data_IF_277609318612
#
_entry.id   IF_277609318612
#
_cell.length_a   1.000
_cell.length_b   1.000
_cell.length_c   1.000
_cell.angle_alpha   90.00
_cell.angle_beta   90.00
_cell.angle_gamma   90.00
#
_symmetry.space_group_name_H-M   'P 1'
#
loop_
_entity.id
_entity.type
_entity.pdbx_description
1 polymer ?
#
# COMPACT_ATOMS: atom_id res chain seq x y z
N UNK A 1 -27.60 -10.36 0.62
CA UNK A 1 -26.57 -9.24 1.22
C UNK A 1 -26.20 -10.49 2.23
N UNK A 2 -25.30 -10.67 2.06
CA UNK A 2 -24.38 -12.11 3.43
C UNK A 2 -25.18 -11.23 4.74
N UNK A 3 -25.34 -11.93 5.28
CA UNK A 3 -26.04 -11.61 6.37
C UNK A 3 -24.77 -10.80 7.71
N UNK A 4 -23.64 -11.74 7.36
CA UNK A 4 -22.44 -11.23 7.99
C UNK A 4 -21.75 -9.89 8.07
N UNK A 5 -22.39 -8.87 6.85
CA UNK A 5 -22.30 -7.18 6.94
C UNK A 5 -23.47 -6.97 7.04
N UNK A 6 -24.58 -7.10 7.25
CA UNK A 6 -25.66 -6.05 8.25
C UNK A 6 -25.61 -6.49 9.56
N UNK A 7 -24.54 -7.25 10.53
CA UNK A 7 -24.57 -7.67 11.94
C UNK A 7 -23.34 -7.03 11.63
N UNK A 8 -22.02 -6.71 10.91
CA UNK A 8 -21.56 -5.92 11.60
C UNK A 8 -21.57 -4.51 11.28
N UNK A 9 -22.48 -3.88 10.45
CA UNK A 9 -22.85 -2.33 10.28
C UNK A 9 -23.64 -2.13 11.81
N UNK A 10 -24.83 -3.00 12.24
CA UNK A 10 -25.14 -3.40 13.39
C UNK A 10 -24.08 -2.36 14.77
N UNK A 11 -23.32 -3.92 14.68
CA UNK A 11 -22.18 -3.90 15.72
C UNK A 11 -21.59 -2.33 15.70
N UNK A 12 -20.70 -1.81 14.36
CA UNK A 12 -20.52 -0.97 14.55
C UNK A 12 -20.84 0.54 14.83
N UNK A 13 -22.36 0.49 14.45
CA UNK A 13 -23.06 1.72 15.02
C UNK A 13 -22.84 1.75 16.65
N UNK A 14 -23.30 0.38 17.24
CA UNK A 14 -23.26 0.07 18.59
C UNK A 14 -22.17 0.53 19.35
N UNK A 15 -20.94 0.51 18.77
CA UNK A 15 -19.77 0.74 19.19
C UNK A 15 -19.16 2.37 19.20
N UNK A 16 -20.25 2.86 18.18
CA UNK A 16 -20.16 4.32 18.17
C UNK A 16 -19.42 4.92 17.04
N UNK A 17 -19.59 3.96 15.97
CA UNK A 17 -18.73 4.31 14.63
C UNK A 17 -20.30 5.00 14.12
N UNK A 18 -19.75 6.22 13.21
CA UNK A 18 -20.85 6.74 12.30
C UNK A 18 -21.12 6.68 11.11
N UNK A 19 -22.24 6.39 11.00
CA UNK A 19 -22.69 5.48 9.40
C UNK A 19 -23.65 6.21 8.80
N UNK A 20 -23.00 7.34 7.33
CA UNK A 20 -24.23 8.85 6.68
C UNK A 20 -23.73 7.49 5.11
N UNK A 21 -25.11 7.34 4.94
CA UNK A 21 -25.53 6.72 3.44
C UNK A 21 -24.35 6.33 3.17
N UNK A 22 -24.13 5.09 3.37
CA UNK A 22 -23.24 4.04 3.95
C UNK A 22 -23.74 2.74 3.47
N UNK A 23 -23.55 1.29 3.30
CA UNK A 23 -23.30 -0.04 3.23
C UNK A 23 -22.29 -0.62 2.99
N UNK A 24 -22.02 -1.69 3.31
CA UNK A 24 -21.27 -2.97 2.79
C UNK A 24 -21.83 -3.42 1.92
N UNK A 25 -20.98 -4.22 0.87
CA UNK A 25 -21.79 -4.47 -0.31
C UNK A 25 -20.67 -5.60 -0.80
N UNK A 26 -20.91 -6.08 -1.90
CA UNK A 26 -19.92 -7.02 -2.86
C UNK A 26 -19.42 -6.15 -4.06
N UNK A 27 -18.61 -5.80 -4.68
CA UNK A 27 -18.00 -4.91 -5.49
C UNK A 27 -17.13 -5.58 -6.52
N UNK A 28 -16.63 -4.67 -7.54
CA UNK A 28 -15.73 -5.84 -8.20
C UNK A 28 -14.12 -6.22 -7.75
N UNK A 29 -13.81 -5.81 -6.67
CA UNK A 29 -12.84 -5.58 -6.27
C UNK A 29 -12.95 -6.65 -4.38
N UNK A 30 -14.25 -6.82 -4.51
CA UNK A 30 -14.65 -8.06 -3.35
C UNK A 30 -15.48 -7.34 -2.10
N UNK A 31 -14.94 -7.44 -1.26
CA UNK A 31 -16.08 -6.52 -0.13
C UNK A 31 -15.76 -4.93 0.12
N UNK A 32 -16.86 -4.06 -0.20
CA UNK A 32 -16.38 -2.78 -0.44
C UNK A 32 -17.81 -2.00 0.78
N UNK A 33 -17.60 -0.57 0.51
CA UNK A 33 -18.63 0.62 0.60
C UNK A 33 -19.09 0.65 -0.21
N UNK A 34 -20.26 0.78 -0.39
CA UNK A 34 -21.36 1.14 -1.20
C UNK A 34 -22.26 2.76 -0.36
N UNK A 35 -22.45 3.46 -1.53
CA UNK A 35 -23.73 4.63 -0.86
C UNK A 35 -25.16 3.96 -1.42
N UNK A 36 -25.53 4.29 0.16
CA UNK A 36 -26.92 3.77 -0.24
C UNK A 36 -27.85 4.50 -1.03
N UNK A 37 -27.63 5.62 -1.08
CA UNK A 37 -28.19 6.84 -2.45
C UNK A 37 -26.65 7.32 -2.52
N UNK A 38 -26.62 6.88 -4.31
CA UNK A 38 -25.27 7.52 -4.93
C UNK A 38 -25.54 9.17 -5.23
N UNK A 39 -26.55 9.73 -5.05
CA UNK A 39 -26.80 10.67 -5.53
C UNK A 39 -26.61 12.23 -3.83
N UNK A 40 -26.34 10.99 -3.02
CA UNK A 40 -25.86 12.01 -1.28
C UNK A 40 -24.75 11.59 -1.57
N UNK A 41 -23.53 12.93 -0.53
CA UNK A 41 -22.64 12.52 -0.07
C UNK A 41 -22.66 11.33 1.18
N UNK A 42 -21.76 10.67 1.48
CA UNK A 42 -21.16 9.54 2.36
C UNK A 42 -20.49 10.17 3.57
N UNK A 43 -20.53 10.06 4.94
CA UNK A 43 -19.60 10.18 5.95
C UNK A 43 -19.44 9.07 6.81
N UNK A 44 -18.00 8.49 7.34
CA UNK A 44 -18.10 7.63 7.82
C UNK A 44 -16.88 7.80 8.76
N UNK A 45 -17.07 7.91 10.39
CA UNK A 45 -16.04 8.15 11.60
C UNK A 45 -15.65 6.97 12.39
N UNK A 46 -15.03 6.85 12.62
CA UNK A 46 -14.73 5.68 13.18
C UNK A 46 -13.86 6.84 14.47
N UNK A 47 -13.97 6.56 15.88
CA UNK A 47 -13.40 6.93 17.31
C UNK A 47 -12.63 6.30 17.48
N UNK A 48 -11.81 7.34 18.25
CA UNK A 48 -10.47 6.55 18.88
C UNK A 48 -10.30 5.55 19.03
N UNK A 49 -11.04 5.36 20.08
CA UNK A 49 -11.07 4.01 20.95
C UNK A 49 -11.80 2.31 20.39
N UNK A 50 -12.75 2.66 19.10
CA UNK A 50 -12.86 1.38 18.28
C UNK A 50 -11.66 1.25 17.14
N UNK A 51 -10.62 1.87 16.97
CA UNK A 51 -9.21 1.51 16.14
C UNK A 51 -8.69 0.57 16.73
N UNK A 52 -8.42 -0.61 16.38
CA UNK A 52 -7.76 -1.65 17.05
C UNK A 52 -6.02 -1.52 16.61
N UNK A 53 -5.04 -1.73 17.79
CA UNK A 53 -3.95 -1.80 17.20
C UNK A 53 -3.54 -3.18 16.81
N UNK A 54 -2.40 -3.19 15.23
CA UNK A 54 -2.25 -4.54 15.13
C UNK A 54 -1.48 -5.29 15.97
N UNK A 55 -0.85 -4.52 17.29
CA UNK A 55 0.06 -5.33 18.11
C UNK A 55 -0.97 -5.93 18.72
N UNK A 56 -2.25 -5.82 19.04
CA UNK A 56 -3.53 -6.73 20.07
C UNK A 56 -4.02 -7.51 19.12
N UNK A 57 -3.62 -7.95 18.37
CA UNK A 57 -3.96 -9.41 17.22
C UNK A 57 -3.21 -10.51 17.55
N UNK A 58 -3.67 -11.91 18.06
CA UNK A 58 -3.48 -13.05 17.16
C UNK A 58 -3.76 -13.76 16.68
N UNK A 59 -2.48 -13.43 15.62
CA UNK A 59 -3.19 -13.90 14.18
C UNK A 59 -3.23 -15.18 14.26
N UNK A 60 -3.02 -16.24 15.30
CA UNK A 60 -2.78 -17.87 15.07
C UNK A 60 -4.81 -17.96 15.59
N UNK A 61 -5.00 -17.54 16.13
CA UNK A 61 -6.40 -17.58 16.58
C UNK A 61 -7.47 -16.83 15.54
N UNK A 62 -6.85 -15.70 15.31
CA UNK A 62 -7.57 -14.75 14.63
C UNK A 62 -8.42 -13.77 14.70
N UNK A 63 -8.11 -13.53 16.27
CA UNK A 63 -8.84 -12.91 17.67
C UNK A 63 -7.88 -11.81 18.38
N UNK A 64 -8.62 -10.72 18.89
CA UNK A 64 -7.95 -10.20 20.32
C UNK A 64 -7.46 -11.34 20.87
N UNK A 65 -6.27 -10.37 21.21
CA UNK A 65 -5.30 -11.41 22.40
C UNK A 65 -6.03 -11.13 23.89
N UNK A 66 -5.95 -11.88 24.80
CA UNK A 66 -6.94 -12.07 25.78
C UNK A 66 -6.48 -11.21 27.09
N UNK A 67 -4.64 -10.77 27.05
CA UNK A 67 -4.09 -9.69 28.28
C UNK A 67 -4.40 -8.11 28.12
N UNK A 68 -5.32 -8.30 26.57
CA UNK A 68 -5.69 -6.79 25.82
C UNK A 68 -6.51 -6.09 26.72
N UNK A 69 -6.44 -5.07 27.23
CA UNK A 69 -7.39 -4.23 28.57
C UNK A 69 -8.41 -3.58 27.38
N UNK A 70 -9.80 -3.84 27.33
CA UNK A 70 -10.71 -3.19 26.68
C UNK A 70 -12.10 -3.30 27.54
N UNK A 71 -13.38 -2.97 26.71
CA UNK A 71 -14.54 -3.50 27.26
C UNK A 71 -14.98 -4.71 26.24
N UNK A 72 -16.07 -5.41 27.21
CA UNK A 72 -16.51 -7.00 26.30
C UNK A 72 -16.80 -6.42 24.86
N UNK A 73 -17.92 -5.34 25.10
CA UNK A 73 -18.50 -4.81 23.65
C UNK A 73 -17.35 -4.54 22.67
N UNK A 74 -16.40 -4.02 22.86
CA UNK A 74 -15.38 -3.30 22.08
C UNK A 74 -14.47 -4.77 21.37
N UNK A 75 -13.70 -5.80 22.46
CA UNK A 75 -13.46 -6.99 22.24
C UNK A 75 -14.61 -7.61 21.42
N UNK A 76 -15.84 -7.58 21.82
CA UNK A 76 -16.51 -8.55 20.93
C UNK A 76 -16.79 -8.13 18.70
N UNK A 77 -16.48 -6.54 19.38
CA UNK A 77 -16.28 -6.08 18.21
C UNK A 77 -15.62 -6.28 17.06
N UNK A 78 -14.40 -5.93 17.76
CA UNK A 78 -12.77 -6.41 16.91
C UNK A 78 -13.12 -7.53 16.80
N UNK A 79 -13.02 -8.36 17.48
CA UNK A 79 -13.39 -10.11 17.11
C UNK A 79 -14.06 -10.24 15.75
N UNK A 80 -15.49 -10.14 15.98
CA UNK A 80 -16.24 -9.57 14.51
C UNK A 80 -15.84 -9.21 13.26
N UNK A 81 -14.94 -8.05 13.50
CA UNK A 81 -14.25 -7.52 12.20
C UNK A 81 -13.06 -8.64 11.94
N UNK A 82 -12.50 -9.11 12.70
CA UNK A 82 -11.38 -9.98 12.33
C UNK A 82 -11.83 -10.89 11.90
N UNK A 83 -13.02 -11.76 11.86
CA UNK A 83 -13.73 -12.93 11.39
C UNK A 83 -14.73 -12.57 10.04
N UNK A 84 -14.75 -11.11 9.98
CA UNK A 84 -15.14 -10.60 8.80
C UNK A 84 -14.19 -10.15 8.06
N UNK A 85 -13.06 -9.90 7.87
CA UNK A 85 -12.07 -9.30 7.70
C UNK A 85 -10.80 -10.33 6.75
N UNK A 86 -10.91 -11.55 7.65
CA UNK A 86 -9.84 -12.30 7.11
C UNK A 86 -10.82 -13.99 7.57
N UNK A 87 -11.61 -13.94 6.87
CA UNK A 87 -12.86 -15.24 6.74
C UNK A 87 -12.31 -16.43 6.00
N UNK A 88 -12.51 -17.57 5.60
CA UNK A 88 -11.92 -18.46 5.43
C UNK A 88 -11.93 -17.98 3.81
N UNK A 89 -13.10 -17.35 3.06
CA UNK A 89 -12.82 -17.48 1.90
C UNK A 89 -11.31 -16.18 1.30
N UNK A 90 -11.61 -14.96 2.10
CA UNK A 90 -10.73 -14.29 1.76
C UNK A 90 -9.17 -14.90 1.63
N UNK A 91 -9.02 -15.82 3.20
CA UNK A 91 -7.85 -16.89 2.81
C UNK A 91 -7.71 -17.71 1.74
N UNK A 92 -8.64 -18.47 1.28
CA UNK A 92 -9.04 -19.54 0.30
C UNK A 92 -8.26 -18.60 -0.90
N UNK A 93 -8.81 -17.54 -1.40
CA UNK A 93 -8.30 -16.80 -2.09
C UNK A 93 -7.25 -16.14 -2.45
N UNK A 94 -6.30 -16.03 -1.50
CA UNK A 94 -4.79 -15.74 -1.09
C UNK A 94 -4.04 -17.05 -1.21
N UNK A 95 -4.49 -18.27 -0.75
CA UNK A 95 -3.65 -19.27 -0.85
C UNK A 95 -3.81 -19.59 -2.60
N UNK A 96 -5.11 -19.80 -3.15
CA UNK A 96 -4.81 -19.83 -4.44
C UNK A 96 -4.35 -18.93 -5.19
N UNK A 97 -3.75 -17.79 -4.77
CA UNK A 97 -2.81 -17.14 -5.71
C UNK A 97 -1.22 -17.50 -4.99
N UNK A 98 -0.98 -17.57 -3.96
CA UNK A 98 0.27 -18.24 -3.51
C UNK A 98 0.53 -19.85 -3.83
N UNK A 99 -0.28 -20.70 -4.39
CA UNK A 99 -0.35 -21.65 -5.22
C UNK A 99 0.64 -21.47 -6.61
N UNK A 100 -0.66 -20.67 -6.98
CA UNK A 100 -0.10 -20.11 -8.46
C UNK A 100 1.31 -19.52 -8.51
N UNK A 101 1.61 -19.02 -7.65
CA UNK A 101 2.90 -18.11 -7.70
C UNK A 101 4.07 -19.54 -7.18
N UNK A 102 3.93 -20.46 -6.40
CA UNK A 102 4.57 -21.54 -6.49
C UNK A 102 4.47 -22.73 -7.57
N UNK A 103 3.32 -22.70 -7.98
CA UNK A 103 3.25 -23.41 -9.51
C UNK A 103 4.33 -23.03 -10.73
N UNK A 104 4.43 -21.86 -10.53
CA UNK A 104 4.80 -21.08 -11.54
C UNK A 104 6.92 -20.47 -11.16
N UNK A 105 6.84 -20.63 -9.68
CA UNK A 105 8.21 -20.72 -9.42
C UNK A 105 8.44 -19.37 -9.68
N UNK A 106 7.61 -18.50 -9.09
CA UNK A 106 7.52 -16.79 -8.95
C UNK A 106 8.40 -16.14 -7.83
N UNK A 107 8.21 -16.93 -6.77
CA UNK A 107 9.23 -16.58 -6.26
C UNK A 107 10.42 -16.72 -6.27
N UNK A 108 11.12 -17.53 -6.56
CA UNK A 108 12.71 -17.96 -6.88
C UNK A 108 13.04 -16.99 -8.01
N UNK A 109 11.77 -16.83 -8.85
CA UNK A 109 12.39 -16.42 -10.46
C UNK A 109 12.60 -14.67 -9.79
N UNK A 110 11.71 -14.18 -8.80
CA UNK A 110 11.83 -12.65 -8.86
C UNK A 110 13.06 -12.56 -7.57
N UNK A 111 13.30 -13.74 -6.64
CA UNK A 111 14.85 -13.91 -5.63
C UNK A 111 15.59 -13.86 -6.91
N UNK A 112 16.06 -14.70 -7.74
CA UNK A 112 17.29 -15.05 -8.45
C UNK A 112 17.12 -13.57 -9.23
N UNK A 113 16.33 -12.76 -9.98
CA UNK A 113 16.47 -11.40 -10.67
C UNK A 113 16.40 -10.43 -9.88
N UNK A 114 16.56 -10.64 -8.47
CA UNK A 114 16.23 -9.45 -7.85
C UNK A 114 15.68 -8.30 -7.47
N UNK A 115 14.29 -8.80 -8.39
CA UNK A 115 12.68 -7.86 -8.40
C UNK A 115 12.62 -7.56 -7.23
N UNK A 116 13.19 -6.81 -6.45
CA UNK A 116 12.57 -6.33 -4.83
C UNK A 116 11.17 -5.82 -5.13
N UNK A 117 10.48 -5.08 -5.89
CA UNK A 117 9.19 -4.29 -5.38
C UNK A 117 8.27 -5.49 -6.22
N UNK A 118 8.28 -6.86 -6.12
CA UNK A 118 7.44 -7.92 -5.98
C UNK A 118 7.59 -8.57 -4.78
N UNK A 119 8.62 -8.44 -3.90
CA UNK A 119 9.31 -9.33 -2.91
C UNK A 119 7.86 -10.34 -2.33
N UNK A 120 6.95 -8.38 -1.63
CA UNK A 120 5.96 -9.05 -0.88
C UNK A 120 4.41 -10.05 -1.55
N UNK A 121 4.78 -9.23 -2.42
CA UNK A 121 3.29 -10.07 -3.74
C UNK A 121 3.39 -11.46 -3.79
N UNK A 122 4.59 -11.61 -4.11
CA UNK A 122 5.35 -13.28 -4.29
C UNK A 122 5.57 -14.02 -3.59
N UNK A 123 5.57 -13.66 -2.13
CA UNK A 123 5.76 -14.42 -0.98
C UNK A 123 4.94 -15.11 -0.69
N UNK A 124 4.77 -16.67 -0.35
CA UNK A 124 4.27 -17.82 -0.03
C UNK A 124 4.70 -17.93 1.56
N UNK A 125 3.60 -17.85 2.11
CA UNK A 125 3.32 -17.93 3.76
C UNK A 125 3.09 -19.99 4.03
N UNK A 126 3.60 -19.46 4.70
CA UNK A 126 3.96 -21.27 5.14
C UNK A 126 2.98 -21.58 6.92
N UNK A 127 2.42 -20.71 7.40
CA UNK A 127 1.25 -20.71 7.79
C UNK A 127 -0.12 -19.66 7.90
N UNK A 128 -1.50 -20.65 8.07
CA UNK A 128 -2.60 -19.03 8.40
C UNK A 128 -1.46 -18.15 8.91
N UNK A 129 -1.20 -17.83 10.27
CA UNK A 129 -0.65 -16.81 11.08
C UNK A 129 0.13 -15.96 10.17
N UNK A 130 0.73 -16.38 9.29
CA UNK A 130 1.85 -15.10 8.57
C UNK A 130 1.18 -14.77 7.92
N UNK A 131 -0.18 -15.77 7.01
CA UNK A 131 -1.09 -15.35 5.71
C UNK A 131 -1.97 -14.33 5.98
N UNK A 132 -2.05 -14.47 7.84
CA UNK A 132 -3.18 -12.96 8.21
C UNK A 132 -2.09 -11.97 8.07
N UNK A 133 -0.94 -11.99 8.80
CA UNK A 133 -0.10 -11.17 9.24
C UNK A 133 0.05 -10.23 7.93
N UNK A 134 0.21 -11.17 7.20
CA UNK A 134 0.48 -9.91 5.35
C UNK A 134 -0.37 -9.69 4.80
N UNK A 135 -1.84 -10.36 4.73
CA UNK A 135 -3.11 -9.53 5.01
C UNK A 135 -3.41 -8.50 5.46
N UNK A 136 -3.01 -8.52 6.99
CA UNK A 136 -3.63 -7.52 8.07
C UNK A 136 -2.62 -6.48 7.82
N UNK A 137 -1.63 -6.28 7.59
CA UNK A 137 -0.66 -5.25 7.05
C UNK A 137 -1.29 -4.13 5.55
N UNK A 138 -1.83 -4.80 4.91
CA UNK A 138 -2.17 -3.97 3.74
C UNK A 138 -3.90 -3.25 4.25
N UNK A 139 -4.30 -3.57 5.48
CA UNK A 139 -4.95 -2.45 6.21
C UNK A 139 -4.93 -1.60 7.29
N UNK A 140 -3.78 -1.42 7.37
CA UNK A 140 -3.27 -0.71 8.48
C UNK A 140 -3.01 0.84 8.63
N UNK A 141 -3.35 1.86 8.95
CA UNK A 141 -2.81 3.36 9.10
C UNK A 141 -2.00 3.70 10.18
N UNK A 142 -1.09 3.78 9.52
CA UNK A 142 0.08 4.42 10.86
C UNK A 142 -0.39 5.35 11.53
N UNK A 143 -0.74 5.52 13.16
CA UNK A 143 -1.27 6.64 13.65
C UNK A 143 -0.33 6.62 14.81
N UNK A 144 -0.06 7.94 15.52
CA UNK A 144 1.23 8.31 16.96
C UNK A 144 1.93 7.46 16.93
N UNK A 145 2.38 6.60 15.73
CA UNK A 145 3.69 5.49 15.97
C UNK A 145 3.35 4.23 16.07
N UNK A 146 1.95 4.17 15.97
CA UNK A 146 1.39 2.80 16.33
C UNK A 146 0.65 2.40 14.93
N UNK A 147 0.81 1.17 14.24
CA UNK A 147 -0.12 0.46 13.10
C UNK A 147 -1.71 0.43 13.66
N UNK A 148 -2.69 0.73 13.33
CA UNK A 148 -3.82 0.56 13.31
C UNK A 148 -5.14 -0.03 12.30
N UNK A 149 -5.65 -0.61 13.07
CA UNK A 149 -7.14 -0.73 11.95
C UNK A 149 -8.08 0.12 11.90
N UNK A 150 -8.55 0.26 11.03
CA UNK A 150 -9.52 0.94 11.29
C UNK A 150 -10.99 0.67 10.61
N UNK A 151 -11.38 -0.35 11.74
CA UNK A 151 -12.92 -1.26 11.35
C UNK A 151 -13.82 -0.50 10.55
N UNK A 152 -14.58 -1.06 9.92
CA UNK A 152 -15.11 -0.43 8.40
C UNK A 152 -13.89 0.26 7.36
N UNK A 153 -13.80 1.22 7.38
CA UNK A 153 -12.83 2.23 7.12
C UNK A 153 -11.93 1.41 5.83
N UNK A 154 -11.91 0.39 6.15
CA UNK A 154 -10.49 -0.62 5.45
C UNK A 154 -10.89 -1.36 4.92
N UNK A 155 -12.49 -1.23 4.31
CA UNK A 155 -13.24 -1.89 3.31
C UNK A 155 -13.74 -0.99 2.01
N UNK A 156 -13.34 0.78 2.59
CA UNK A 156 -13.72 1.31 1.31
C UNK A 156 -11.91 1.29 0.03
N UNK A 157 -12.48 1.03 -0.80
CA UNK A 157 -11.05 0.23 -1.91
C UNK A 157 -10.41 1.29 -2.35
N UNK A 158 -9.53 1.42 -3.06
CA UNK A 158 -8.54 2.23 -3.35
C UNK A 158 -8.85 2.66 -4.68
N UNK A 159 -8.73 4.10 -5.15
CA UNK A 159 -8.55 5.17 -6.29
C UNK A 159 -7.98 6.41 -6.37
N UNK A 160 -7.36 6.50 -7.19
CA UNK A 160 -6.62 8.13 -7.28
C UNK A 160 -7.12 8.36 -8.65
N UNK A 161 -7.03 9.99 -8.25
CA UNK A 161 -7.29 10.80 -6.85
C UNK A 161 -8.87 10.28 -6.68
N UNK A 162 -9.37 10.70 -5.00
CA UNK A 162 -10.33 10.33 -4.18
C UNK A 162 -10.22 10.95 -3.18
N UNK A 163 -11.44 10.30 -2.16
CA UNK A 163 -11.26 10.78 -0.77
C UNK A 163 -10.13 10.59 -0.16
N UNK A 164 -10.00 11.28 0.75
CA UNK A 164 -8.54 10.61 1.92
C UNK A 164 -9.12 10.55 3.43
N UNK A 165 -8.37 9.55 4.08
CA UNK A 165 -8.85 9.27 5.35
C UNK A 165 -8.01 10.78 6.26
N UNK A 166 -8.51 11.17 6.98
CA UNK A 166 -8.26 12.29 8.01
C UNK A 166 -8.22 11.78 9.51
N UNK A 167 -6.85 11.72 9.50
CA UNK A 167 -7.09 11.62 10.85
C UNK A 167 -6.65 12.81 12.41
N UNK A 168 -7.81 12.71 13.11
CA UNK A 168 -7.65 13.72 14.29
C UNK A 168 -7.90 13.50 15.64
N UNK A 169 -7.40 13.97 16.44
CA UNK A 169 -7.39 13.34 17.99
C UNK A 169 -8.65 12.74 18.15
N UNK A 170 -9.81 12.52 17.78
CA UNK A 170 -11.00 12.05 18.15
C UNK A 170 -11.00 10.50 17.54
N UNK A 171 -10.28 10.29 16.57
CA UNK A 171 -10.46 9.31 15.50
C UNK A 171 -9.82 9.48 13.91
N UNK A 172 -10.61 8.41 12.93
CA UNK A 172 -10.61 8.76 12.01
C UNK A 172 -11.71 8.41 10.94
N UNK A 173 -12.03 9.71 9.92
CA UNK A 173 -12.99 9.46 9.03
C UNK A 173 -12.83 10.06 7.83
N UNK A 174 -13.45 9.51 7.02
CA UNK A 174 -13.93 10.06 5.44
C UNK A 174 -14.92 10.91 5.08
N UNK A 175 -15.12 11.82 4.25
CA UNK A 175 -16.80 12.08 3.69
C UNK A 175 -16.71 12.70 2.56
N UNK A 176 -18.08 12.63 1.69
CA UNK A 176 -17.77 13.65 0.38
C UNK A 176 -18.62 12.85 -0.64
N UNK A 177 -18.36 12.59 -1.56
CA UNK A 177 -19.13 11.98 -3.03
C UNK A 177 -18.70 10.57 -3.33
N UNK A 178 -19.89 9.41 -3.32
CA UNK A 178 -18.91 8.41 -3.95
C UNK A 178 -18.99 8.63 -5.22
N UNK A 179 -17.94 7.60 -5.85
CA UNK A 179 -17.85 7.19 -7.48
C UNK A 179 -18.78 6.45 -7.92
N UNK A 180 -19.43 6.59 -8.73
CA UNK A 180 -20.34 5.19 -9.54
C UNK A 180 -21.19 4.46 -8.62
N UNK A 181 -21.28 5.03 -6.95
CA UNK A 181 -22.08 4.40 -6.34
C UNK A 181 -21.19 3.57 -5.09
N UNK A 182 -20.09 3.32 -5.35
CA UNK A 182 -18.77 3.02 -4.66
C UNK A 182 -17.79 3.96 -3.66
N UNK A 183 -17.94 4.03 -2.50
CA UNK A 183 -16.67 4.70 -2.11
C UNK A 183 -15.20 4.55 -1.74
N UNK A 184 -14.61 5.14 -2.34
CA UNK A 184 -13.11 5.02 -2.70
C UNK A 184 -12.49 5.74 -1.74
N UNK A 185 -11.70 5.77 -1.42
CA UNK A 185 -10.70 6.13 -1.08
C UNK A 185 -8.49 6.15 -0.88
N UNK A 186 -8.12 7.22 -1.64
CA UNK A 186 -6.44 6.95 -2.07
C UNK A 186 -5.25 6.81 -1.26
N UNK A 187 -5.35 5.45 -0.69
CA UNK A 187 -4.33 4.97 0.14
C UNK A 187 -2.84 6.06 -0.20
N UNK A 188 -2.85 7.05 -0.98
CA UNK A 188 -1.25 6.98 -0.87
C UNK A 188 -1.50 7.61 -2.30
N UNK A 189 0.25 8.68 -2.60
CA UNK A 189 0.89 8.50 -3.90
C UNK A 189 1.55 7.17 -4.22
N UNK A 190 0.58 6.52 -4.53
CA UNK A 190 1.38 5.19 -4.97
C UNK A 190 1.55 4.51 -6.51
N UNK A 191 2.50 3.97 -7.23
CA UNK A 191 2.42 3.75 -8.16
C UNK A 191 1.87 2.34 -8.34
N UNK A 192 1.68 1.75 -9.90
CA UNK A 192 0.90 0.33 -9.80
C UNK A 192 1.66 -0.79 -9.30
N UNK A 193 3.21 -0.79 -9.63
CA UNK A 193 3.53 -1.91 -8.90
C UNK A 193 3.76 -1.87 -7.42
N UNK A 194 4.08 -0.84 -6.42
CA UNK A 194 3.61 -0.88 -5.30
C UNK A 194 2.11 -1.15 -4.63
N UNK A 195 1.11 -0.73 -5.83
CA UNK A 195 0.02 -0.97 -5.17
C UNK A 195 -0.27 -2.61 -5.22
N UNK A 196 0.07 -3.10 -6.55
CA UNK A 196 0.47 -4.70 -6.57
C UNK A 196 1.40 -5.43 -4.96
N UNK A 197 2.21 -4.77 -5.01
CA UNK A 197 3.17 -5.14 -4.31
C UNK A 197 2.61 -5.38 -2.56
N UNK A 198 2.01 -4.42 -2.09
CA UNK A 198 1.76 -3.96 -0.96
C UNK A 198 0.26 -4.69 -0.96
N UNK A 199 -0.64 -4.85 -1.67
CA UNK A 199 -2.40 -4.72 -1.26
C UNK A 199 -2.56 -5.87 -2.22
N UNK A 200 -2.00 -6.09 -3.58
CA UNK A 200 -2.32 -7.21 -4.00
C UNK A 200 -3.39 -7.17 -5.00
N UNK A 201 -3.55 -5.78 -5.57
CA UNK A 201 -4.28 -5.72 -6.83
C UNK A 201 -3.83 -5.05 -7.19
N UNK A 202 -4.29 -4.35 -8.83
CA UNK A 202 -3.63 -3.22 -10.08
C UNK A 202 -4.82 -2.15 -10.07
N UNK A 203 -4.54 -0.87 -10.32
CA UNK A 203 -5.16 0.17 -10.44
C UNK A 203 -4.26 1.09 -11.11
N UNK A 204 -5.10 1.77 -12.30
CA UNK A 204 -3.66 3.02 -13.14
C UNK A 204 -3.55 3.99 -12.12
N UNK A 205 -2.51 4.57 -12.55
CA UNK A 205 -1.91 5.54 -11.48
C UNK A 205 -1.41 6.47 -12.17
N UNK A 206 -0.94 7.63 -11.76
CA UNK A 206 -0.35 8.99 -12.41
C UNK A 206 1.17 8.67 -11.65
N UNK A 207 1.70 7.83 -10.96
CA UNK A 207 3.07 8.21 -10.47
C UNK A 207 4.36 6.75 -11.28
N UNK A 208 5.12 6.74 -11.33
CA UNK A 208 6.38 5.87 -11.26
C UNK A 208 7.25 6.43 -10.75
N UNK A 209 7.55 4.82 -9.11
CA UNK A 209 8.76 5.27 -8.65
C UNK A 209 9.58 4.48 -9.06
N UNK A 210 10.92 4.53 -8.88
CA UNK A 210 12.05 3.59 -9.03
C UNK A 210 11.73 1.98 -7.93
N UNK A 211 12.62 1.07 -8.67
CA UNK A 211 12.57 -0.10 -7.69
C UNK A 211 13.00 -0.10 -6.94
N UNK A 212 13.38 -0.43 -5.25
CA UNK A 212 14.07 -0.70 -4.33
C UNK A 212 15.61 -1.22 -4.45
N UNK A 213 16.68 -0.23 -4.35
CA UNK A 213 17.74 -0.64 -4.86
C UNK A 213 19.13 -0.30 -4.39
N UNK A 214 20.35 -0.84 -4.38
CA UNK A 214 21.52 -0.44 -4.02
C UNK A 214 22.28 -0.08 -5.03
N UNK A 215 23.25 0.71 -5.24
CA UNK A 215 24.35 1.41 -6.06
C UNK A 215 25.51 2.00 -5.09
N UNK A 216 26.59 1.83 -5.67
CA UNK A 216 28.03 1.80 -5.74
C UNK A 216 28.51 3.06 -5.70
N UNK A 217 28.40 4.65 -5.28
CA UNK A 217 28.83 5.57 -5.70
C UNK A 217 30.36 5.46 -5.71
N UNK A 218 31.21 4.39 -4.73
CA UNK A 218 32.12 4.39 -4.75
C UNK A 218 32.69 3.07 -4.06
N UNK A 219 34.35 2.72 -3.94
CA UNK A 219 34.50 1.74 -3.49
C UNK A 219 34.20 1.69 -1.89
N UNK A 220 33.58 2.58 -1.29
CA UNK A 220 33.40 2.57 0.14
C UNK A 220 32.24 3.04 0.59
N UNK A 221 31.51 3.79 -0.72
CA UNK A 221 30.17 4.64 -0.21
C UNK A 221 28.93 3.87 -1.45
N UNK A 222 27.67 3.39 -0.21
CA UNK A 222 26.60 2.71 -1.27
C UNK A 222 25.48 3.91 -0.79
N UNK A 223 24.79 3.40 -1.77
CA UNK A 223 22.76 4.15 -1.95
C UNK A 223 21.77 3.72 -1.80
N UNK A 224 21.36 3.45 -0.79
CA UNK A 224 20.33 2.80 -0.74
C UNK A 224 18.85 3.64 -1.19
N UNK A 225 18.48 2.68 -2.08
CA UNK A 225 17.13 3.54 -2.26
C UNK A 225 15.64 2.41 -1.87
N UNK A 226 15.09 3.28 -1.47
CA UNK A 226 13.80 2.56 -1.00
C UNK A 226 12.72 3.11 -2.15
N UNK A 227 11.26 2.55 -1.40
CA UNK A 227 10.26 2.77 -2.18
C UNK A 227 9.17 3.74 -0.81
N UNK A 228 9.44 3.93 0.18
CA UNK A 228 8.53 5.48 0.98
C UNK A 228 8.78 6.68 0.63
N UNK A 229 7.49 6.30 -0.59
CA UNK A 229 7.30 8.07 -0.30
C UNK A 229 6.24 8.52 0.41
N UNK A 230 6.22 8.12 1.77
CA UNK A 230 5.47 8.60 3.27
C UNK A 230 6.69 9.30 3.91
N UNK A 231 7.93 9.43 3.68
CA UNK A 231 8.86 9.78 4.59
C UNK A 231 9.31 11.04 3.91
N UNK A 232 8.24 11.45 2.18
CA UNK A 232 8.92 12.79 2.17
C UNK A 232 8.84 13.75 3.01
N UNK A 233 9.92 14.61 2.61
CA UNK A 233 9.66 16.20 2.97
C UNK A 233 9.22 17.43 1.80
N UNK A 234 8.44 17.94 2.66
CA UNK A 234 7.60 18.88 1.83
C UNK A 234 8.26 19.87 1.20
N UNK A 235 8.26 20.47 -0.34
CA UNK A 235 8.55 21.58 -0.62
C UNK A 235 7.81 22.52 -0.97
N UNK A 236 7.49 23.72 -0.52
CA UNK A 236 6.03 24.75 -0.99
C UNK A 236 6.36 24.72 -2.76
N UNK A 237 7.15 24.62 -3.29
CA UNK A 237 6.72 24.93 -4.98
C UNK A 237 6.72 23.74 -6.04
N UNK A 238 7.15 22.44 -5.52
CA UNK A 238 7.25 21.12 -6.07
C UNK A 238 6.78 20.14 -5.15
N UNK A 239 6.29 20.42 -4.10
CA UNK A 239 5.49 19.36 -3.33
C UNK A 239 6.61 18.33 -2.59
N UNK A 240 6.43 16.99 -2.44
CA UNK A 240 6.79 16.26 -1.61
C UNK A 240 8.44 15.31 -2.18
N UNK A 241 9.28 15.92 -2.41
CA UNK A 241 10.75 15.22 -2.06
C UNK A 241 10.77 14.35 -1.54
N UNK A 242 11.75 13.25 -1.92
CA UNK A 242 12.27 12.59 -1.17
C UNK A 242 13.46 12.86 -0.42
N UNK A 243 13.06 11.72 0.91
CA UNK A 243 14.28 12.27 2.18
C UNK A 243 15.59 11.45 1.74
N UNK A 244 16.66 12.35 1.82
CA UNK A 244 18.16 12.25 1.44
C UNK A 244 19.00 12.66 2.18
N UNK A 245 19.54 11.57 3.12
CA UNK A 245 21.00 11.71 3.54
C UNK A 245 21.63 10.72 4.01
N UNK A 246 23.01 10.76 4.74
CA UNK A 246 23.46 9.81 5.67
C UNK A 246 22.76 8.82 6.30
N UNK A 247 22.68 7.42 6.17
CA UNK A 247 22.19 6.31 6.94
C UNK A 247 23.43 6.56 8.21
N UNK A 248 22.77 5.52 9.34
CA UNK A 248 23.68 5.49 10.34
C UNK A 248 24.42 4.06 10.44
N UNK A 249 24.61 3.43 8.88
CA UNK A 249 26.35 3.03 8.48
C UNK A 249 26.86 3.34 7.52
N UNK A 250 26.74 4.43 7.63
CA UNK A 250 27.62 5.87 6.88
C UNK A 250 27.28 5.40 5.37
N UNK A 251 26.56 4.53 4.61
CA UNK A 251 25.87 5.17 3.62
C UNK A 251 24.58 5.67 2.87
N UNK A 252 24.71 6.33 2.17
CA UNK A 252 23.45 7.30 1.64
C UNK A 252 22.14 6.71 1.61
N UNK A 253 21.26 7.13 2.18
CA UNK A 253 19.68 6.41 2.38
C UNK A 253 18.87 7.69 1.18
N UNK A 254 18.32 6.84 0.16
CA UNK A 254 16.77 8.23 -0.18
C UNK A 254 15.94 7.37 0.11
N UNK A 255 14.90 7.84 0.40
CA UNK A 255 13.41 7.37 0.97
C UNK A 255 12.44 6.64 -0.27
N UNK A 256 12.78 7.55 -1.71
CA UNK A 256 11.98 6.79 -2.96
C UNK A 256 12.68 7.88 -3.92
N UNK A 257 12.44 7.71 -4.97
CA UNK A 257 13.00 8.44 -6.53
C UNK A 257 12.01 8.01 -7.55
N UNK A 258 11.33 9.11 -8.19
CA UNK A 258 10.22 9.20 -8.79
C UNK A 258 11.02 8.98 -10.13
N UNK A 259 9.99 8.59 -11.29
CA UNK A 259 10.63 8.13 -12.45
C UNK A 259 9.58 8.89 -13.10
N UNK A 260 8.30 9.21 -12.66
CA UNK A 260 7.55 10.02 -13.67
C UNK A 260 6.38 10.45 -12.97
N UNK A 261 5.58 11.45 -13.31
CA UNK A 261 4.47 11.56 -13.31
C UNK A 261 3.28 11.95 -14.62
N UNK A 262 2.62 11.26 -14.47
CA UNK A 262 1.91 11.50 -15.83
C UNK A 262 1.29 13.19 -15.62
N UNK A 263 1.19 13.32 -17.05
CA UNK A 263 1.05 14.94 -17.36
C UNK A 263 1.88 16.32 -16.67
N UNK A 264 2.86 15.50 -16.45
CA UNK A 264 4.16 16.11 -16.11
C UNK A 264 5.44 16.17 -16.52
N UNK A 265 5.59 15.93 -17.98
CA UNK A 265 7.26 15.58 -18.36
C UNK A 265 8.44 16.34 -17.85
N UNK A 266 9.54 15.48 -17.23
CA UNK A 266 10.70 16.27 -16.96
C UNK A 266 10.87 16.69 -15.07
N UNK A 267 9.47 16.37 -14.58
CA UNK A 267 9.24 16.87 -13.44
C UNK A 267 10.03 15.94 -12.28
N UNK A 268 10.35 14.73 -12.75
CA UNK A 268 11.05 13.58 -11.63
C UNK A 268 12.45 14.19 -11.67
N UNK A 269 12.81 14.91 -12.77
CA UNK A 269 14.47 15.23 -12.72
C UNK A 269 14.49 16.71 -11.91
N UNK A 270 13.59 16.94 -11.81
CA UNK A 270 13.49 18.55 -10.85
C UNK A 270 13.41 18.13 -9.79
N UNK A 271 12.41 17.34 -9.37
CA UNK A 271 12.17 16.47 -7.72
C UNK A 271 13.46 15.95 -7.69
N UNK A 272 14.07 15.44 -7.94
CA UNK A 272 15.32 14.23 -7.68
C UNK A 272 16.87 15.57 -7.62
N UNK A 273 16.71 16.49 -8.16
CA UNK A 273 17.90 17.42 -8.26
C UNK A 273 17.39 18.14 -6.76
N UNK A 274 16.11 19.02 -6.99
CA UNK A 274 15.95 19.47 -5.58
C UNK A 274 15.81 18.84 -4.65
N UNK A 275 15.78 17.56 -4.15
CA UNK A 275 15.92 16.60 -2.93
C UNK A 275 17.37 16.31 -2.87
N UNK A 276 18.35 16.09 -3.54
CA UNK A 276 19.72 16.44 -3.39
C UNK A 276 20.25 17.56 -3.06
N UNK A 277 19.70 18.78 -3.44
CA UNK A 277 20.36 20.03 -2.99
C UNK A 277 19.92 20.28 -1.28
N UNK A 278 18.74 19.54 -1.27
CA UNK A 278 18.05 19.64 0.20
C UNK A 278 19.01 18.92 1.02
N UNK A 279 19.51 17.51 0.75
CA UNK A 279 20.05 16.70 1.28
C UNK A 279 20.86 17.09 2.80
N UNK A 280 20.92 16.74 3.66
CA UNK A 280 21.10 16.70 5.06
C UNK A 280 22.63 15.40 4.79
N UNK A 281 23.88 16.28 5.65
CA UNK A 281 25.16 15.58 5.85
C UNK A 281 25.92 14.90 4.32
N UNK A 282 25.72 15.75 2.99
CA UNK A 282 26.27 15.36 1.68
C UNK A 282 26.74 16.73 1.43
N UNK A 283 28.03 15.90 0.93
CA UNK A 283 28.96 17.32 0.64
C UNK A 283 28.77 17.42 -0.69
N UNK A 284 29.64 18.37 -1.33
CA UNK A 284 29.19 18.81 -2.68
C UNK A 284 29.55 17.52 -3.99
N UNK A 285 30.51 17.08 -3.81
CA UNK A 285 30.92 15.48 -4.23
C UNK A 285 29.74 14.69 -4.45
N UNK A 286 29.48 14.22 -3.06
CA UNK A 286 28.70 13.41 -3.07
C UNK A 286 27.10 13.69 -3.49
N UNK A 287 26.84 14.92 -3.42
CA UNK A 287 25.50 15.69 -4.24
C UNK A 287 26.22 15.34 -5.99
N UNK A 288 26.91 15.89 -6.25
CA UNK A 288 27.36 15.56 -7.64
C UNK A 288 27.03 14.01 -8.33
N UNK A 289 27.65 13.14 -7.35
CA UNK A 289 27.63 11.45 -7.93
C UNK A 289 25.98 11.36 -7.66
N UNK A 290 24.95 11.88 -6.88
CA UNK A 290 23.65 11.49 -6.43
C UNK A 290 22.77 11.91 -7.72
N UNK A 291 22.94 13.18 -8.06
CA UNK A 291 22.31 13.23 -9.49
C UNK A 291 23.08 12.85 -10.39
N UNK A 292 24.33 12.58 -10.37
CA UNK A 292 24.83 11.55 -11.74
C UNK A 292 24.24 9.88 -11.64
N UNK A 293 23.43 9.79 -10.66
CA UNK A 293 23.24 8.13 -10.26
C UNK A 293 21.80 8.42 -11.11
N UNK A 294 21.02 8.94 -11.15
CA UNK A 294 19.56 8.77 -11.62
C UNK A 294 19.06 8.38 -12.88
N UNK A 295 20.00 8.35 -14.09
CA UNK A 295 20.10 7.69 -14.93
C UNK A 295 19.94 6.30 -14.88
N UNK A 296 21.26 5.46 -13.97
CA UNK A 296 21.33 4.08 -13.34
C UNK A 296 20.05 3.84 -12.54
N UNK A 297 19.54 4.39 -11.94
CA UNK A 297 18.19 4.30 -11.25
C UNK A 297 16.55 4.25 -12.06
N UNK A 298 16.67 4.93 -13.14
CA UNK A 298 15.84 4.66 -14.13
C UNK A 298 15.88 3.19 -14.70
N UNK A 299 17.26 3.14 -15.52
CA UNK A 299 17.80 1.90 -15.91
C UNK A 299 17.33 0.56 -15.28
N UNK A 300 17.80 0.42 -14.18
CA UNK A 300 17.28 -1.02 -13.28
C UNK A 300 15.92 -0.81 -13.00
N UNK A 301 15.29 0.19 -12.79
CA UNK A 301 13.78 0.53 -12.54
C UNK A 301 12.87 -0.27 -14.00
N UNK A 302 13.33 0.68 -14.94
CA UNK A 302 13.24 -0.23 -16.31
C UNK A 302 13.27 -1.62 -16.72
N UNK A 303 14.41 -2.03 -16.39
CA UNK A 303 14.85 -3.84 -16.42
C UNK A 303 13.82 -4.49 -15.76
N UNK A 304 13.52 -3.81 -14.51
CA UNK A 304 12.73 -4.47 -13.62
C UNK A 304 11.68 -5.16 -14.05
N UNK A 305 10.85 -3.70 -14.12
CA UNK A 305 9.28 -3.60 -14.89
C UNK A 305 9.50 -4.28 -16.11
N UNK A 306 10.41 -4.15 -17.28
CA UNK A 306 10.05 -5.08 -18.44
C UNK A 306 10.51 -6.68 -17.92
N UNK A 307 11.04 -6.76 -17.37
CA UNK A 307 11.44 -8.47 -16.86
C UNK A 307 10.33 -8.89 -15.86
N UNK A 308 9.48 -8.33 -15.38
CA UNK A 308 8.13 -8.29 -14.87
C UNK A 308 7.19 -8.85 -16.03
N UNK A 309 7.17 -7.36 -16.48
CA UNK A 309 5.98 -7.44 -18.02
C UNK A 309 6.03 -8.74 -18.96
N UNK A 310 7.27 -9.30 -19.04
CA UNK A 310 8.05 -10.37 -20.07
C UNK A 310 7.77 -11.59 -19.05
N UNK A 311 8.00 -12.08 -17.78
CA UNK A 311 7.55 -12.64 -16.99
C UNK A 311 6.14 -13.43 -17.11
N UNK A 312 5.51 -11.80 -16.59
CA UNK A 312 3.92 -12.09 -16.50
C UNK A 312 3.30 -12.83 -17.92
N UNK A 313 3.98 -12.37 -19.43
CA UNK A 313 2.85 -12.76 -20.41
C UNK A 313 3.38 -14.42 -20.80
N UNK A 314 4.11 -14.97 -19.70
CA UNK A 314 4.51 -16.36 -19.58
C UNK A 314 4.03 -17.16 -18.36
N UNK A 315 3.22 -16.84 -17.55
CA UNK A 315 2.03 -16.75 -16.54
C UNK A 315 1.31 -17.72 -17.25
N UNK A 316 0.69 -18.62 -16.56
CA UNK A 316 -0.81 -19.91 -17.48
C UNK A 316 -2.01 -18.96 -16.57
N UNK A 317 -2.03 -19.26 -15.11
CA UNK A 317 -2.43 -18.44 -14.19
C UNK A 317 -3.27 -16.68 -14.93
N UNK A 318 -4.45 -16.99 -15.20
CA UNK A 318 -4.29 -15.63 -16.05
C UNK A 318 -4.86 -14.06 -15.16
N UNK A 319 -5.24 -14.63 -13.52
CA UNK A 319 -5.17 -13.28 -12.87
C UNK A 319 -4.15 -12.54 -12.56
N UNK A 320 -2.71 -13.48 -12.16
CA UNK A 320 -1.56 -13.68 -11.94
C UNK A 320 -1.44 -12.79 -12.97
N UNK A 321 -1.13 -13.65 -14.66
CA UNK A 321 -0.67 -12.78 -15.46
C UNK A 321 -1.23 -11.22 -16.15
N UNK A 322 -2.35 -11.20 -15.59
CA UNK A 322 -3.06 -10.01 -15.81
C UNK A 322 -2.75 -9.00 -14.50
N UNK A 323 -2.43 -9.09 -13.72
CA UNK A 323 -2.16 -7.95 -12.22
C UNK A 323 -0.38 -7.82 -13.08
N UNK A 324 0.19 -8.79 -12.81
CA UNK A 324 1.90 -8.29 -13.23
C UNK A 324 1.80 -8.12 -14.27
N UNK A 325 1.45 -7.98 -15.60
CA UNK A 325 1.56 -6.99 -16.89
C UNK A 325 1.16 -5.75 -17.06
N UNK A 326 -0.46 -5.64 -16.19
CA UNK A 326 -0.51 -4.06 -16.03
C UNK A 326 -0.36 -3.46 -15.00
N UNK A 327 0.46 -3.93 -13.89
CA UNK A 327 1.09 -3.00 -13.27
C UNK A 327 2.30 -2.49 -13.60
N UNK A 328 3.18 -3.39 -14.03
CA UNK A 328 4.29 -3.09 -15.14
C UNK A 328 4.72 -2.01 -16.19
N UNK A 329 3.04 -2.56 -17.09
CA UNK A 329 2.85 -1.27 -18.13
C UNK A 329 2.41 -0.46 -17.72
N UNK A 330 1.62 -0.36 -16.98
CA UNK A 330 1.13 0.98 -16.30
C UNK A 330 2.32 1.85 -15.68
N UNK A 331 2.90 0.96 -14.74
CA UNK A 331 4.52 1.93 -14.07
C UNK A 331 5.50 2.39 -15.43
N UNK A 332 5.86 1.47 -16.56
CA UNK A 332 6.45 2.02 -17.47
C UNK A 332 5.78 3.24 -18.68
N UNK A 333 4.41 3.53 -18.61
CA UNK A 333 4.17 3.91 -19.25
C UNK A 333 3.84 5.51 -18.73
N UNK A 334 3.75 5.43 -17.34
CA UNK A 334 4.04 6.80 -16.52
C UNK A 334 5.38 7.13 -16.49
N UNK A 335 6.49 6.77 -16.95
CA UNK A 335 7.93 6.85 -16.64
C UNK A 335 8.34 7.81 -18.26
N UNK A 336 7.09 7.85 -19.01
CA UNK A 336 7.66 8.61 -20.61
C UNK A 336 7.02 10.02 -20.26
#
# INVERSE_FOLDING_TARGET
MDSRYTLFEEASIAVGIELENVTLGQGQFGVCVLAKDASKPIAIRIPKHVLLPSDFIDFKTNTVKAEVETTDEVREYWNLYLATAFNDDIMAERKAIEKSIADEGLNDWQAEKQITILARFMKINETDEELRQTLSSARVLQREGTLVHMPYLDFANHRHPSLAFKTTENGTEIAGDPIDGEVFVSYGAHDSMKLLNTYGFFNPTRFAYAVPSSFNLSATLQVHLSNRVLDAIRDDELGPLPRIGKGTEGGILASYCTLGIKDRPRWERRLWRRAVERSVGLDSKEKQMMLNLFPSMQRNSWRAFWETYRRGEQVKDEQLRTLMMNASADTMRNTL
#
